data_IF_277136712866
#
_entry.id   IF_277136712866
#
_cell.length_a   1.000
_cell.length_b   1.000
_cell.length_c   1.000
_cell.angle_alpha   90.00
_cell.angle_beta   90.00
_cell.angle_gamma   90.00
#
_symmetry.space_group_name_H-M   'P 1'
#
loop_
_entity.id
_entity.type
_entity.pdbx_description
1 polymer ?
#
# COMPACT_ATOMS: atom_id res chain seq x y z
N UNK A 1 -3.76 17.18 -1.72
CA UNK A 1 -4.50 15.75 -1.23
C UNK A 1 -3.59 15.82 -0.06
N UNK A 2 -4.47 15.79 0.98
CA UNK A 2 -3.74 15.31 2.45
C UNK A 2 -3.88 13.62 2.79
N UNK A 3 -2.88 12.93 3.10
CA UNK A 3 -2.63 11.88 3.54
C UNK A 3 -2.02 11.33 4.13
N UNK A 4 -2.71 10.21 5.27
CA UNK A 4 -2.74 9.92 6.39
C UNK A 4 -1.65 8.28 6.21
N UNK A 5 -0.59 7.97 7.32
CA UNK A 5 -0.47 6.55 7.00
C UNK A 5 -0.76 5.67 8.55
N UNK A 6 -1.43 4.48 8.13
CA UNK A 6 -1.76 3.27 8.89
C UNK A 6 -0.55 2.35 8.68
N UNK A 7 0.39 2.37 10.08
CA UNK A 7 1.85 1.49 9.91
C UNK A 7 2.69 2.12 9.55
N UNK A 8 3.54 2.24 10.74
CA UNK A 8 4.86 2.42 10.61
C UNK A 8 5.81 1.48 11.05
N UNK A 9 5.89 0.39 10.10
CA UNK A 9 6.98 -0.58 10.13
C UNK A 9 8.06 -0.01 8.85
N UNK A 10 8.27 -1.15 8.84
CA UNK A 10 10.16 -1.15 7.60
C UNK A 10 9.83 -0.65 6.40
N UNK A 11 8.51 -0.99 5.70
CA UNK A 11 8.32 -0.35 4.56
C UNK A 11 7.69 1.15 4.58
N UNK A 12 7.31 1.71 6.08
CA UNK A 12 7.10 3.06 5.50
C UNK A 12 7.97 3.94 5.47
N UNK A 13 9.11 3.61 5.85
CA UNK A 13 10.12 4.88 5.38
C UNK A 13 10.37 5.21 3.71
N UNK A 14 10.24 4.06 2.82
CA UNK A 14 9.88 4.36 1.47
C UNK A 14 8.81 5.47 1.07
N UNK A 15 7.76 4.90 1.78
CA UNK A 15 6.70 5.88 1.61
C UNK A 15 6.57 7.55 1.73
N UNK A 16 7.47 7.49 2.65
CA UNK A 16 7.59 8.68 3.40
C UNK A 16 8.52 9.81 2.78
N UNK A 17 9.60 9.22 2.57
CA UNK A 17 10.85 9.74 2.10
C UNK A 17 10.28 9.59 0.54
N UNK A 18 9.97 9.10 -0.39
CA UNK A 18 9.51 9.04 -1.38
C UNK A 18 8.53 10.05 -2.10
N UNK A 19 7.23 10.12 -0.99
CA UNK A 19 6.48 11.18 -1.16
C UNK A 19 6.88 12.63 -0.65
N UNK A 20 8.14 13.44 -0.34
CA UNK A 20 8.37 14.70 -0.22
C UNK A 20 9.36 14.32 -1.31
N UNK A 21 10.13 13.21 -1.91
CA UNK A 21 11.01 13.51 -2.62
C UNK A 21 10.29 13.82 -4.20
N UNK A 22 9.53 13.09 -4.46
CA UNK A 22 9.17 12.57 -5.93
C UNK A 22 7.70 13.24 -6.43
N UNK A 23 6.76 13.83 -5.37
CA UNK A 23 5.18 14.42 -5.48
C UNK A 23 5.27 15.24 -4.60
N UNK A 24 4.39 16.04 -5.72
CA UNK A 24 3.62 17.65 -5.76
C UNK A 24 2.74 17.40 -5.09
N UNK A 25 2.02 16.28 -5.82
CA UNK A 25 0.07 16.86 -5.75
C UNK A 25 -0.38 16.01 -4.76
N UNK A 26 0.12 15.77 -3.57
CA UNK A 26 -0.21 15.19 -2.46
C UNK A 26 0.85 15.40 -1.17
N UNK A 27 0.30 15.33 0.18
CA UNK A 27 1.01 15.54 1.26
C UNK A 27 1.14 14.69 2.18
N UNK A 28 1.81 13.40 2.88
CA UNK A 28 1.47 13.00 4.43
C UNK A 28 1.72 13.86 5.22
N UNK A 29 0.61 13.98 5.93
CA UNK A 29 0.67 14.88 7.16
C UNK A 29 0.23 14.51 8.63
N UNK A 30 0.14 12.66 8.22
CA UNK A 30 -0.25 12.05 9.70
C UNK A 30 0.11 10.39 9.72
N UNK A 31 0.55 10.26 10.59
CA UNK A 31 1.04 8.89 10.98
C UNK A 31 0.31 8.22 12.35
N UNK A 32 -0.14 7.13 12.01
CA UNK A 32 -1.04 6.34 13.16
C UNK A 32 -0.09 4.68 13.48
N UNK A 33 0.20 4.14 14.07
CA UNK A 33 0.43 2.51 14.07
C UNK A 33 0.20 2.15 15.78
N UNK A 34 -0.36 1.34 15.94
CA UNK A 34 -1.10 0.34 16.98
C UNK A 34 0.49 0.43 18.07
N UNK A 35 2.06 0.28 17.93
CA UNK A 35 3.22 0.73 18.56
C UNK A 35 3.17 2.41 18.62
N UNK A 36 2.92 2.97 20.24
CA UNK A 36 2.74 4.36 19.66
C UNK A 36 4.31 4.79 19.58
N UNK A 37 5.73 4.10 19.96
CA UNK A 37 6.92 3.88 19.23
C UNK A 37 7.50 4.46 18.27
N UNK A 38 6.72 3.55 17.00
CA UNK A 38 6.78 3.54 15.98
C UNK A 38 6.31 4.53 15.15
N UNK A 39 4.83 5.16 15.91
CA UNK A 39 4.60 5.99 15.18
C UNK A 39 5.12 7.49 14.99
N UNK A 40 5.58 7.24 16.82
CA UNK A 40 6.56 8.29 17.06
C UNK A 40 7.93 8.98 16.43
N UNK A 41 8.38 7.50 15.87
CA UNK A 41 10.08 7.72 15.57
C UNK A 41 9.83 8.48 14.10
N UNK A 42 8.33 8.02 13.04
CA UNK A 42 8.21 8.23 12.15
C UNK A 42 7.79 10.31 12.10
N UNK A 43 6.96 10.44 12.61
CA UNK A 43 6.36 11.81 13.50
C UNK A 43 7.92 12.46 13.04
N UNK A 44 8.63 12.36 14.15
CA UNK A 44 9.48 12.89 14.42
C UNK A 44 10.73 12.92 13.30
N UNK A 45 10.92 11.85 12.62
CA UNK A 45 11.65 11.78 11.76
C UNK A 45 11.56 12.70 10.19
N UNK A 46 10.02 12.30 10.21
CA UNK A 46 9.34 13.33 8.71
C UNK A 46 8.58 14.47 9.07
N UNK A 47 8.79 14.81 10.34
CA UNK A 47 7.95 16.00 10.63
C UNK A 47 6.38 16.15 10.36
N UNK A 48 5.28 15.08 11.13
CA UNK A 48 4.37 14.75 10.34
C UNK A 48 3.54 14.49 11.85
N UNK A 49 2.08 14.82 11.85
CA UNK A 49 1.56 14.40 12.96
C UNK A 49 1.61 13.01 13.11
N UNK A 50 2.04 12.60 15.13
CA UNK A 50 1.48 11.51 15.50
C UNK A 50 -0.10 11.55 15.67
N UNK A 51 -1.10 10.43 15.32
CA UNK A 51 -2.23 10.62 15.58
C UNK A 51 -2.47 8.74 15.98
N UNK A 52 -3.43 8.51 16.86
CA UNK A 52 -4.15 7.65 17.40
C UNK A 52 -5.01 6.92 15.31
N UNK A 53 -5.61 5.44 15.84
CA UNK A 53 -6.03 5.17 14.00
C UNK A 53 -7.00 5.84 14.55
N UNK A 54 -7.80 6.12 15.12
CA UNK A 54 -8.84 6.66 15.13
C UNK A 54 -9.20 8.15 15.28
N UNK A 55 -7.76 9.27 15.39
CA UNK A 55 -7.78 10.44 15.45
C UNK A 55 -7.81 10.23 13.83
N UNK A 56 -6.91 9.69 12.70
CA UNK A 56 -6.52 9.63 11.80
C UNK A 56 -7.82 9.43 10.83
N UNK A 57 -8.73 8.46 11.29
CA UNK A 57 -9.57 8.07 10.82
C UNK A 57 -10.90 9.60 10.48
N UNK A 58 -10.92 9.49 11.68
CA UNK A 58 -11.89 10.94 11.80
C UNK A 58 -11.08 12.46 11.23
N UNK A 59 -10.25 12.38 11.19
CA UNK A 59 -9.66 14.14 10.56
C UNK A 59 -10.44 14.43 8.87
N UNK A 60 -10.96 15.21 9.15
CA UNK A 60 -11.68 15.62 8.06
C UNK A 60 -11.06 16.01 6.89
N UNK A 61 -9.76 16.47 7.32
CA UNK A 61 -8.58 17.27 6.15
C UNK A 61 -7.77 16.26 5.40
N UNK A 62 -7.97 15.10 5.81
CA UNK A 62 -6.60 13.48 5.39
C UNK A 62 -8.15 13.25 4.30
N UNK A 63 -7.66 12.78 3.12
CA UNK A 63 -9.14 12.41 1.90
C UNK A 63 -8.19 11.13 1.75
N UNK A 64 -7.27 10.76 1.97
CA UNK A 64 -6.81 9.20 1.66
C UNK A 64 -5.57 8.87 3.09
N UNK A 65 -5.96 7.42 3.16
CA UNK A 65 -4.94 6.85 4.14
C UNK A 65 -4.35 5.57 3.07
N UNK A 66 -3.20 5.27 3.70
CA UNK A 66 -2.18 4.23 3.15
C UNK A 66 -2.20 3.60 4.09
N UNK A 67 -2.49 2.19 3.97
CA UNK A 67 -2.66 0.77 4.80
C UNK A 67 -1.13 0.24 4.82
N UNK A 68 -0.24 0.43 5.86
CA UNK A 68 1.01 -0.23 5.59
C UNK A 68 1.32 -1.02 6.50
N UNK A 69 0.00 -1.36 7.25
CA UNK A 69 -0.26 -2.82 8.14
C UNK A 69 0.37 -3.97 7.92
N UNK A 70 0.16 -4.95 8.70
CA UNK A 70 0.91 -6.34 8.36
C UNK A 70 -0.80 -7.07 7.35
N UNK A 71 0.06 -8.18 6.56
CA UNK A 71 -1.25 -8.66 5.83
C UNK A 71 -2.08 -8.82 6.16
N UNK A 72 -2.19 -9.67 7.19
CA UNK A 72 -3.10 -10.43 8.62
C UNK A 72 -4.48 -9.50 8.55
N UNK A 73 -4.34 -7.85 9.05
CA UNK A 73 -5.50 -6.90 8.90
C UNK A 73 -5.39 -5.85 8.12
N UNK A 74 -5.22 -6.05 6.84
CA UNK A 74 -4.97 -5.33 5.84
C UNK A 74 -6.75 -5.11 5.42
N UNK A 75 -7.11 -6.07 5.22
CA UNK A 75 -8.83 -5.84 5.25
C UNK A 75 -9.57 -5.27 6.07
N UNK A 76 -9.21 -5.41 7.13
CA UNK A 76 -10.17 -5.05 8.14
C UNK A 76 -9.62 -3.32 8.44
N UNK A 77 -8.18 -2.77 8.24
CA UNK A 77 -7.67 -1.55 7.91
C UNK A 77 -8.50 -1.05 6.88
N UNK A 78 -8.54 -1.72 5.99
CA UNK A 78 -9.08 -0.77 4.51
C UNK A 78 -10.08 -0.86 4.14
N UNK A 79 -10.92 -1.66 5.30
CA UNK A 79 -12.66 -1.28 5.56
C UNK A 79 -13.04 -0.48 6.54
N UNK A 80 -12.23 -0.17 7.52
CA UNK A 80 -12.35 1.10 8.65
C UNK A 80 -11.99 2.54 7.76
N UNK A 81 -11.25 2.38 7.07
CA UNK A 81 -10.70 3.74 5.89
C UNK A 81 -11.83 4.05 5.60
N UNK A 82 -12.15 3.22 4.45
CA UNK A 82 -13.74 3.50 3.15
C UNK A 82 -14.72 3.80 4.43
N UNK A 83 -15.23 2.82 5.26
CA UNK A 83 -16.44 3.55 6.41
C UNK A 83 -16.27 4.57 6.92
N UNK A 84 -14.90 5.45 6.84
CA UNK A 84 -14.75 6.72 7.46
C UNK A 84 -14.70 7.78 6.30
N UNK A 85 -15.22 7.10 5.35
CA UNK A 85 -15.14 8.15 3.88
C UNK A 85 -14.18 8.37 3.17
N UNK A 86 -13.07 7.86 3.18
CA UNK A 86 -11.90 7.94 2.84
C UNK A 86 -10.84 7.10 2.03
N UNK A 87 -10.33 7.75 1.21
CA UNK A 87 -9.66 6.57 -0.32
C UNK A 87 -8.99 5.76 0.73
N UNK A 88 -8.26 4.49 0.29
CA UNK A 88 -7.90 3.26 0.75
C UNK A 88 -6.86 3.32 -0.05
N UNK A 89 -5.31 3.25 -0.08
CA UNK A 89 -4.39 2.46 -0.83
C UNK A 89 -3.37 1.29 0.18
N UNK A 90 -3.20 0.12 -0.19
CA UNK A 90 -2.83 -0.68 0.79
C UNK A 90 -1.46 -1.00 -0.03
N UNK A 91 -0.14 -1.57 0.77
CA UNK A 91 0.69 -2.72 0.55
C UNK A 91 -0.20 -3.88 0.05
N UNK A 92 0.62 -4.40 -0.64
CA UNK A 92 -0.09 -6.08 -0.81
C UNK A 92 0.41 -7.00 -0.06
N UNK A 93 -0.57 -7.83 -0.34
CA UNK A 93 -2.09 -8.27 -0.86
C UNK A 93 -3.22 -7.37 -0.26
N UNK A 94 -3.64 -6.93 -1.62
CA UNK A 94 -5.25 -5.76 -0.88
C UNK A 94 -5.69 -6.88 0.35
N UNK A 95 -6.02 -7.97 0.42
CA UNK A 95 -6.21 -9.44 1.25
C UNK A 95 -5.75 -10.99 1.62
N UNK A 96 -5.90 -11.15 1.99
CA UNK A 96 -6.08 -12.71 2.19
C UNK A 96 -6.38 -13.22 1.17
N UNK A 97 -8.00 -13.41 1.57
CA UNK A 97 -9.21 -13.84 0.96
C UNK A 97 -9.22 -13.13 -0.09
N UNK A 98 -10.02 -13.94 -1.43
CA UNK A 98 -10.43 -12.86 -2.65
C UNK A 98 -11.55 -12.33 -2.58
N UNK A 99 -12.56 -13.45 -1.35
CA UNK A 99 -13.73 -12.01 -0.70
C UNK A 99 -14.23 -11.04 -0.29
N UNK A 100 -13.00 -10.76 0.79
CA UNK A 100 -12.34 -9.81 1.19
C UNK A 100 -12.12 -8.57 0.40
N UNK A 101 -10.93 -8.67 -0.78
CA UNK A 101 -10.37 -8.03 -1.36
C UNK A 101 -11.87 -7.17 -2.52
N UNK A 102 -12.99 -8.38 -2.87
CA UNK A 102 -13.80 -8.24 -3.91
C UNK A 102 -14.70 -7.06 -2.96
N UNK A 103 -15.12 -6.99 -1.64
CA UNK A 103 -15.91 -6.53 -0.62
C UNK A 103 -15.26 -5.16 -0.39
N UNK A 104 -13.95 -5.02 -0.62
CA UNK A 104 -13.79 -3.23 -0.15
C UNK A 104 -13.81 -3.00 -1.82
N UNK A 105 -13.53 -3.58 -2.94
CA UNK A 105 -13.44 -2.83 -3.87
C UNK A 105 -15.32 -2.28 -4.12
N UNK A 106 -15.99 -3.39 -3.96
CA UNK A 106 -17.71 -3.14 -4.01
C UNK A 106 -18.13 -1.72 -2.84
N UNK A 107 -17.47 -1.97 -1.62
CA UNK A 107 -17.95 -0.99 -0.37
C UNK A 107 -17.08 0.51 -1.42
N UNK A 108 -15.50 0.38 -1.38
CA UNK A 108 -15.73 1.88 -2.28
C UNK A 108 -15.95 2.16 -3.80
N UNK A 109 -16.56 1.46 -4.54
CA UNK A 109 -17.80 1.77 -5.54
C UNK A 109 -18.94 2.17 -5.03
N UNK A 110 -19.40 1.72 -4.04
CA UNK A 110 -20.63 2.09 -3.12
C UNK A 110 -20.98 3.67 -2.87
N UNK A 111 -19.34 3.74 -2.51
CA UNK A 111 -19.22 5.06 -1.34
C UNK A 111 -18.94 6.15 -2.54
N UNK A 112 -18.26 5.58 -4.12
CA UNK A 112 -17.59 6.46 -4.76
C UNK A 112 -16.15 6.80 -4.49
N UNK A 113 -15.17 6.01 -3.58
CA UNK A 113 -14.07 6.23 -3.00
C UNK A 113 -13.08 5.08 -3.88
N UNK A 114 -12.14 5.68 -4.08
CA UNK A 114 -11.18 4.34 -4.83
C UNK A 114 -10.47 3.73 -4.03
N UNK A 115 -10.38 2.42 -4.43
CA UNK A 115 -9.47 1.31 -3.57
C UNK A 115 -8.36 1.23 -4.28
N UNK A 116 -7.19 1.60 -3.67
CA UNK A 116 -6.35 1.33 -4.58
C UNK A 116 -5.08 -0.10 -3.67
N UNK A 117 -4.04 -0.64 -4.44
CA UNK A 117 -3.25 -1.60 -3.65
C UNK A 117 -1.82 -1.69 -4.71
N UNK A 118 -1.12 -1.65 -4.08
CA UNK A 118 0.75 -2.04 -4.12
C UNK A 118 0.59 -3.94 -4.68
N UNK A 119 1.27 -4.16 -5.87
CA UNK A 119 2.65 -3.66 -6.06
C UNK A 119 2.64 -2.81 -7.16
N UNK A 120 3.99 -1.98 -7.82
CA UNK A 120 4.06 -1.16 -8.62
C UNK A 120 4.59 -1.78 -9.85
N UNK A 121 5.39 -2.97 -9.68
CA UNK A 121 6.34 -3.51 -10.73
C UNK A 121 5.61 -3.55 -12.13
N UNK A 122 4.33 -3.87 -12.33
CA UNK A 122 3.56 -3.74 -13.73
C UNK A 122 3.74 -2.51 -14.12
N UNK A 123 3.84 -1.42 -13.20
CA UNK A 123 4.29 -0.19 -14.13
C UNK A 123 5.95 0.28 -14.39
N UNK A 124 6.81 -0.65 -14.30
CA UNK A 124 7.99 -0.84 -14.40
C UNK A 124 8.30 -0.84 -15.93
N UNK A 125 9.44 0.07 -16.80
CA UNK A 125 9.39 0.45 -18.08
C UNK A 125 9.45 -1.12 -19.11
N UNK A 126 10.08 -2.04 -18.73
CA UNK A 126 9.85 -3.33 -19.24
C UNK A 126 8.49 -4.43 -19.46
N UNK A 127 8.07 -3.91 -18.16
CA UNK A 127 6.76 -4.79 -18.36
C UNK A 127 5.82 -3.93 -19.20
N UNK A 128 5.78 -2.54 -19.01
CA UNK A 128 5.06 -1.56 -19.76
C UNK A 128 5.14 -2.02 -21.35
N UNK A 129 6.63 -1.82 -21.88
CA UNK A 129 6.97 -2.23 -23.13
C UNK A 129 6.41 -3.73 -23.61
N UNK A 130 6.50 -4.78 -22.83
CA UNK A 130 5.84 -5.73 -22.89
C UNK A 130 4.64 -5.59 -23.09
N UNK A 131 3.48 -4.98 -22.61
CA UNK A 131 2.53 -5.32 -22.66
C UNK A 131 2.11 -4.52 -24.07
N UNK A 132 2.88 -3.48 -24.13
CA UNK A 132 2.79 -2.46 -25.72
C UNK A 132 2.44 -3.31 -26.77
N UNK A 133 3.58 -4.09 -26.83
CA UNK A 133 4.28 -4.70 -28.09
C UNK A 133 2.83 -5.91 -27.77
N UNK A 134 2.16 -7.11 -27.01
CA UNK A 134 1.12 -7.84 -26.97
C UNK A 134 0.01 -6.73 -27.52
N UNK A 135 -0.04 -5.50 -26.73
CA UNK A 135 -1.37 -5.04 -27.55
C UNK A 135 -1.36 -4.64 -28.87
N UNK A 136 -0.42 -4.32 -29.27
CA UNK A 136 -0.24 -4.17 -30.51
C UNK A 136 -0.16 -5.18 -31.87
N UNK A 137 -0.61 -6.80 -31.03
CA UNK A 137 -0.48 -7.70 -31.76
C UNK A 137 0.75 -8.09 -32.12
N UNK A 138 1.97 -7.47 -31.94
CA UNK A 138 3.45 -7.33 -32.62
C UNK A 138 3.57 -9.22 -33.01
N UNK A 139 3.81 -9.64 -31.85
CA UNK A 139 3.88 -11.06 -31.12
C UNK A 139 2.56 -12.15 -32.03
N UNK A 140 1.72 -11.84 -32.31
CA UNK A 140 0.41 -12.50 -32.43
C UNK A 140 -0.21 -13.16 -31.41
N UNK A 141 -0.69 -14.20 -30.99
CA UNK A 141 -1.86 -14.68 -30.12
C UNK A 141 -0.68 -15.35 -29.30
N UNK A 142 -0.89 -15.29 -27.85
CA UNK A 142 -0.08 -15.96 -26.69
C UNK A 142 -0.46 -16.86 -26.18
N UNK A 143 0.46 -18.05 -26.38
CA UNK A 143 -0.59 -19.58 -26.17
C UNK A 143 0.03 -19.50 -24.78
N UNK A 144 1.50 -19.41 -24.52
CA UNK A 144 2.50 -19.61 -23.70
C UNK A 144 3.27 -18.45 -22.58
N UNK A 145 3.32 -18.00 -21.87
CA UNK A 145 4.43 -17.41 -21.30
C UNK A 145 5.25 -18.08 -19.96
N UNK A 146 6.25 -17.62 -19.89
CA UNK A 146 7.21 -17.84 -18.44
C UNK A 146 8.13 -16.66 -18.18
N UNK A 147 7.73 -16.44 -16.75
CA UNK A 147 8.34 -15.17 -16.21
C UNK A 147 9.47 -16.04 -15.13
N UNK A 148 10.91 -15.59 -14.84
CA UNK A 148 11.29 -15.84 -13.84
C UNK A 148 12.04 -14.74 -12.85
N UNK A 149 12.19 -14.54 -11.83
CA UNK A 149 12.58 -13.68 -10.94
C UNK A 149 13.82 -13.78 -10.19
N UNK A 150 14.72 -13.50 -9.80
CA UNK A 150 15.63 -13.65 -9.13
C UNK A 150 16.12 -12.72 -8.04
N UNK A 151 15.85 -13.10 -6.73
CA UNK A 151 16.17 -12.20 -5.72
C UNK A 151 17.32 -12.18 -4.80
N UNK A 152 18.22 -11.51 -3.94
CA UNK A 152 19.32 -11.83 -3.33
C UNK A 152 18.11 -12.92 -1.95
N UNK A 153 18.89 -13.69 -1.19
CA UNK A 153 18.39 -14.51 -0.11
C UNK A 153 17.94 -13.73 1.21
N UNK A 154 16.86 -13.47 1.34
CA UNK A 154 16.55 -12.71 2.36
C UNK A 154 16.77 -13.46 3.55
N UNK A 155 16.93 -14.61 3.65
CA UNK A 155 17.35 -15.34 4.74
C UNK A 155 18.54 -14.96 6.00
N UNK A 156 19.49 -14.50 5.03
CA UNK A 156 20.75 -14.25 5.48
C UNK A 156 20.66 -12.27 6.09
N UNK A 157 19.94 -12.07 5.46
CA UNK A 157 19.72 -10.44 6.04
C UNK A 157 18.46 -9.55 6.60
N UNK A 158 17.45 -10.94 6.61
CA UNK A 158 16.20 -10.56 7.61
C UNK A 158 15.17 -11.55 7.01
N UNK A 159 15.63 -12.42 8.32
CA UNK A 159 14.46 -13.63 8.02
C UNK A 159 13.34 -12.90 8.38
N UNK A 160 12.52 -13.61 7.18
CA UNK A 160 10.82 -13.30 7.73
C UNK A 160 10.54 -14.07 8.51
N UNK A 161 9.44 -13.70 9.01
CA UNK A 161 8.32 -14.17 10.62
C UNK A 161 7.60 -15.33 9.88
N UNK A 162 7.92 -15.45 8.33
CA UNK A 162 6.38 -16.34 7.55
C UNK A 162 7.36 -17.10 6.78
N UNK A 163 8.79 -17.36 7.53
CA UNK A 163 9.71 -18.44 6.95
C UNK A 163 8.94 -19.65 7.46
N UNK A 164 8.84 -20.78 7.55
CA UNK A 164 8.15 -21.98 7.91
C UNK A 164 9.45 -22.70 8.57
N UNK A 165 10.97 -22.32 8.26
CA UNK A 165 11.98 -23.08 8.85
C UNK A 165 12.79 -21.88 10.03
N UNK A 166 11.87 -20.91 10.23
CA UNK A 166 12.46 -19.77 11.51
C UNK A 166 10.94 -19.77 12.36
#
# INVERSE_FOLDING_TARGET
>A
MKVGIIGCGNIADIYFSNSQKYFNNFQIVACADIKNEAAKNYSEKYGVEQLSVYQILSNKEIELIINLTIPDVHFEVSKSILDAGKHSYSEKPLSIKFEHGQELVNLGNSKGLHVGCAPDTFLGAGIQEAKKIIDQNEIGIINLGSISMGVACLLYTSPSPRDPWT
#
